data_IF_920134434203
#
_entry.id   IF_920134434203
#
_cell.length_a   1.000
_cell.length_b   1.000
_cell.length_c   1.000
_cell.angle_alpha   90.00
_cell.angle_beta   90.00
_cell.angle_gamma   90.00
#
_symmetry.space_group_name_H-M   'P 1'
#
loop_
_entity.id
_entity.type
_entity.pdbx_description
1 polymer ?
#
# COMPACT_ATOMS: atom_id res chain seq x y z
N UNK A 1 -0.40 15.42 30.85
CA UNK A 1 -0.57 13.76 30.97
C UNK A 1 -0.82 13.36 28.99
N UNK A 2 -0.26 12.45 28.58
CA UNK A 2 0.04 12.21 27.40
C UNK A 2 -1.58 12.15 26.67
N UNK A 3 -1.97 12.67 26.12
CA UNK A 3 -3.45 12.05 24.95
C UNK A 3 -3.02 10.46 24.45
N UNK A 4 -4.21 10.10 25.42
CA UNK A 4 -4.54 8.40 25.34
C UNK A 4 -4.78 8.43 24.04
N UNK A 5 -5.43 9.66 23.35
CA UNK A 5 -5.17 9.30 21.79
C UNK A 5 -3.67 9.34 21.22
N UNK A 6 -2.83 9.49 21.42
CA UNK A 6 -1.61 9.71 21.24
C UNK A 6 -0.70 8.53 21.53
N UNK A 7 -0.73 7.86 22.75
CA UNK A 7 -0.38 6.38 23.50
C UNK A 7 -0.87 5.59 22.38
N UNK A 8 -2.23 5.25 21.70
CA UNK A 8 -2.93 4.61 21.62
C UNK A 8 -2.65 4.63 19.64
N UNK A 9 -2.05 5.50 19.00
CA UNK A 9 -1.56 6.23 17.66
C UNK A 9 -0.58 5.25 17.60
N UNK A 10 0.25 5.97 18.53
CA UNK A 10 1.98 4.91 18.43
C UNK A 10 2.05 3.68 18.52
N UNK A 11 1.39 3.09 19.52
CA UNK A 11 1.26 1.64 19.75
C UNK A 11 0.76 0.83 18.51
N UNK A 12 -0.36 1.81 17.72
CA UNK A 12 -0.85 0.91 16.07
C UNK A 12 0.06 1.20 15.35
N UNK A 13 1.13 2.34 15.56
CA UNK A 13 1.85 2.64 14.83
C UNK A 13 3.24 1.33 14.67
N UNK A 14 3.03 0.69 15.69
CA UNK A 14 4.45 0.06 15.62
C UNK A 14 3.95 -1.57 14.90
N UNK A 15 3.05 -1.72 14.68
CA UNK A 15 2.32 -3.23 13.91
C UNK A 15 1.34 -2.91 12.53
N UNK A 16 2.07 -1.89 12.06
CA UNK A 16 1.37 -1.44 10.63
C UNK A 16 2.37 -2.21 9.99
N UNK A 17 3.73 -2.62 10.52
CA UNK A 17 4.27 -3.16 9.36
C UNK A 17 4.14 -4.71 9.27
N UNK A 18 3.44 -5.80 10.52
CA UNK A 18 2.60 -6.93 10.58
C UNK A 18 1.43 -6.75 9.80
N UNK A 19 0.49 -5.48 9.71
CA UNK A 19 -0.78 -5.46 9.16
C UNK A 19 -0.42 -5.98 7.41
N UNK A 20 1.00 -5.18 7.24
CA UNK A 20 0.97 -5.19 6.12
C UNK A 20 1.74 -5.95 5.20
N UNK A 21 2.74 -6.56 5.73
CA UNK A 21 3.62 -8.07 5.27
C UNK A 21 3.09 -8.92 4.99
N UNK A 22 1.45 -9.35 5.56
CA UNK A 22 0.70 -10.43 4.39
C UNK A 22 0.31 -10.32 3.66
N UNK A 23 -0.72 -8.49 3.46
CA UNK A 23 -0.71 -8.09 2.08
C UNK A 23 0.15 -8.71 0.71
N UNK A 24 1.59 -7.63 1.31
CA UNK A 24 2.01 -7.68 0.03
C UNK A 24 2.91 -9.29 -0.33
N UNK A 25 3.14 -9.97 0.80
CA UNK A 25 3.64 -11.53 0.83
C UNK A 25 2.41 -12.21 -0.22
N UNK A 26 1.20 -12.16 0.15
CA UNK A 26 0.22 -12.95 -0.75
C UNK A 26 -0.12 -12.24 -2.04
N UNK A 27 0.23 -11.04 -2.04
CA UNK A 27 0.05 -10.20 -3.75
C UNK A 27 1.21 -10.61 -4.55
N UNK A 28 2.46 -11.08 -3.92
CA UNK A 28 3.95 -10.99 -4.56
C UNK A 28 3.46 -12.80 -5.37
N UNK A 29 3.19 -13.88 -4.24
CA UNK A 29 2.80 -15.04 -4.56
C UNK A 29 1.59 -14.97 -5.78
N UNK A 30 0.66 -14.26 -5.95
CA UNK A 30 -0.73 -14.11 -6.49
C UNK A 30 -0.19 -13.65 -8.25
N UNK A 31 0.52 -12.80 -8.03
CA UNK A 31 1.10 -12.14 -8.96
C UNK A 31 2.40 -13.14 -10.01
N UNK A 32 2.84 -13.55 -9.32
CA UNK A 32 3.89 -14.39 -9.93
C UNK A 32 3.55 -15.57 -10.46
N UNK A 33 2.76 -16.35 -9.42
CA UNK A 33 2.02 -17.52 -10.33
C UNK A 33 0.22 -18.11 -9.44
N UNK A 34 -0.19 -16.45 -9.61
CA UNK A 34 -1.56 -17.00 -8.76
C UNK A 34 -2.62 -17.19 -10.30
N UNK A 35 -4.24 -16.47 -10.50
CA UNK A 35 -4.74 -16.34 -11.31
C UNK A 35 -4.66 -15.36 -12.37
N UNK A 36 -4.39 -15.60 -13.52
CA UNK A 36 -3.93 -14.54 -14.51
C UNK A 36 -4.67 -13.71 -14.74
N UNK A 37 -5.93 -14.05 -14.86
CA UNK A 37 -7.54 -13.44 -14.85
C UNK A 37 -7.68 -12.47 -14.15
N UNK A 38 -7.46 -12.78 -12.70
CA UNK A 38 -7.43 -12.12 -11.69
C UNK A 38 -6.31 -10.97 -11.36
N UNK A 39 -5.43 -11.12 -11.96
CA UNK A 39 -4.25 -10.38 -12.42
C UNK A 39 -4.80 -8.99 -13.34
N UNK A 40 -5.22 -9.84 -14.42
CA UNK A 40 -5.54 -9.33 -15.58
C UNK A 40 -7.11 -7.95 -15.41
N UNK A 41 -7.34 -8.28 -14.11
CA UNK A 41 -8.43 -7.69 -13.77
C UNK A 41 -7.96 -6.24 -12.94
N UNK A 42 -6.79 -5.94 -12.58
CA UNK A 42 -6.01 -4.99 -11.76
C UNK A 42 -5.52 -4.72 -13.26
N UNK A 43 -4.57 -5.02 -13.59
CA UNK A 43 -3.03 -4.80 -14.21
C UNK A 43 -3.53 -4.66 -15.74
N UNK A 44 -4.42 -4.97 -16.38
CA UNK A 44 -5.26 -5.14 -17.47
C UNK A 44 -4.16 -5.65 -18.63
N UNK A 45 -2.81 -6.51 -18.31
CA UNK A 45 -2.17 -7.47 -18.86
C UNK A 45 -2.04 -8.82 -18.49
N UNK A 46 -1.64 -9.53 -19.05
CA UNK A 46 -1.17 -10.96 -18.24
C UNK A 46 0.26 -11.86 -18.70
N UNK A 47 1.03 -10.31 -19.24
CA UNK A 47 2.58 -10.50 -19.61
C UNK A 47 3.26 -11.15 -18.10
N UNK A 48 4.45 -11.75 -18.78
CA UNK A 48 4.70 -12.47 -17.71
C UNK A 48 6.23 -11.33 -16.73
N UNK A 49 6.15 -10.95 -17.95
CA UNK A 49 7.00 -9.60 -17.21
C UNK A 49 6.74 -8.32 -16.66
N UNK A 50 5.19 -7.91 -16.94
CA UNK A 50 4.39 -7.25 -15.98
C UNK A 50 4.14 -7.88 -14.43
N UNK A 51 3.67 -9.42 -14.42
CA UNK A 51 3.66 -10.19 -13.47
C UNK A 51 4.73 -10.11 -12.54
N UNK A 52 5.93 -10.25 -13.28
CA UNK A 52 7.48 -10.54 -12.30
C UNK A 52 7.36 -9.33 -11.84
N UNK A 53 7.35 -8.08 -12.32
CA UNK A 53 7.72 -6.33 -12.13
C UNK A 53 6.91 -6.54 -10.87
N UNK A 54 5.34 -6.53 -10.82
CA UNK A 54 4.27 -6.45 -9.77
C UNK A 54 4.93 -7.29 -8.67
N UNK A 55 5.13 -8.45 -8.94
CA UNK A 55 5.65 -9.40 -8.01
C UNK A 55 6.66 -9.26 -7.18
N UNK A 56 7.89 -8.42 -8.05
CA UNK A 56 9.16 -7.84 -7.07
C UNK A 56 8.80 -6.28 -6.02
N UNK A 57 7.96 -5.73 -7.10
CA UNK A 57 7.08 -4.60 -6.33
C UNK A 57 6.89 -5.16 -5.24
N UNK A 58 5.83 -5.97 -5.07
CA UNK A 58 5.58 -6.30 -3.46
C UNK A 58 6.57 -7.19 -2.72
N UNK A 59 7.52 -8.35 -2.73
CA UNK A 59 8.38 -8.54 -2.56
C UNK A 59 9.14 -7.18 -1.99
N UNK A 60 9.46 -6.37 -2.52
CA UNK A 60 10.34 -5.17 -1.91
C UNK A 60 9.84 -4.47 -0.61
N UNK A 61 7.71 -4.67 -0.82
CA UNK A 61 7.44 -4.22 0.28
C UNK A 61 7.20 -5.14 1.16
N UNK A 62 7.30 -6.18 1.05
CA UNK A 62 7.31 -6.77 2.20
C UNK A 62 8.80 -6.92 3.23
N UNK A 63 10.09 -6.60 2.15
CA UNK A 63 11.34 -6.82 2.90
C UNK A 63 11.24 -5.41 3.72
N UNK A 64 10.64 -4.23 3.20
CA UNK A 64 10.84 -2.91 4.14
C UNK A 64 9.97 -3.18 5.63
N UNK A 65 8.88 -4.30 5.49
CA UNK A 65 7.83 -4.38 6.76
C UNK A 65 8.72 -5.34 7.77
N UNK A 66 9.99 -5.96 7.13
CA UNK A 66 10.30 -7.16 7.85
C UNK A 66 11.10 -6.52 9.27
N UNK A 67 11.40 -5.40 9.23
CA UNK A 67 12.02 -4.44 10.43
C UNK A 67 11.33 -3.16 10.48
N UNK A 68 11.25 -2.49 11.62
CA UNK A 68 10.75 -1.39 12.18
C UNK A 68 11.85 -0.02 12.27
N UNK A 69 13.24 -0.84 12.13
CA UNK A 69 14.13 0.20 12.16
C UNK A 69 15.25 0.03 11.24
N UNK A 70 15.33 -0.58 10.05
CA UNK A 70 16.17 -0.80 9.05
C UNK A 70 16.05 -1.18 7.77
N UNK A 71 14.19 -0.76 7.79
CA UNK A 71 13.94 0.31 6.57
C UNK A 71 14.26 0.24 5.43
N UNK A 72 13.91 1.09 4.44
CA UNK A 72 14.61 2.02 3.57
C UNK A 72 13.82 3.66 3.15
N UNK A 73 12.72 3.45 3.93
CA UNK A 73 11.91 4.73 4.51
C UNK A 73 11.62 4.74 5.69
N UNK A 74 11.24 6.18 6.02
CA UNK A 74 10.69 6.83 7.65
C UNK A 74 9.33 6.68 7.61
N UNK A 75 9.44 6.09 8.12
CA UNK A 75 7.64 5.79 8.48
C UNK A 75 6.93 6.80 9.69
N UNK A 76 6.63 7.91 9.70
CA UNK A 76 5.94 8.69 11.03
C UNK A 76 4.33 8.58 10.50
N UNK A 77 4.34 7.84 11.59
CA UNK A 77 2.71 7.57 12.79
C UNK A 77 1.74 8.90 12.55
N UNK A 78 2.38 10.39 12.24
CA UNK A 78 1.63 11.42 12.80
C UNK A 78 1.90 12.69 11.75
N UNK A 79 1.33 13.64 11.09
CA UNK A 79 1.51 14.43 10.07
C UNK A 79 3.06 15.60 10.80
N UNK A 80 3.98 15.25 10.50
CA UNK A 80 5.48 15.89 10.88
C UNK A 80 5.39 16.97 9.71
N UNK A 81 5.09 16.76 8.78
CA UNK A 81 5.27 17.94 7.93
C UNK A 81 4.09 19.08 7.83
N UNK A 82 2.55 18.88 8.66
CA UNK A 82 1.42 19.61 8.68
C UNK A 82 0.88 19.38 7.01
N UNK A 83 0.49 18.35 6.18
CA UNK A 83 0.06 18.45 4.67
C UNK A 83 -1.02 17.85 4.97
N UNK A 84 -1.40 17.13 6.17
CA UNK A 84 -2.99 16.73 5.99
C UNK A 84 -3.70 17.34 6.33
N UNK A 85 -4.28 17.54 5.03
CA UNK A 85 -6.04 18.02 4.79
C UNK A 85 -7.35 16.78 5.01
N UNK A 86 -8.44 17.20 5.38
CA UNK A 86 -9.59 16.59 5.77
C UNK A 86 -9.91 15.61 4.33
N UNK A 87 -9.85 14.30 5.17
CA UNK A 87 -10.14 13.15 3.82
C UNK A 87 -8.81 13.00 2.93
N UNK A 88 -7.49 13.06 3.28
CA UNK A 88 -6.46 12.85 3.06
C UNK A 88 -5.60 11.85 3.91
N UNK A 89 -5.63 10.39 4.05
CA UNK A 89 -5.49 9.55 4.62
C UNK A 89 -4.31 9.31 5.09
N UNK A 90 -3.40 9.22 4.16
CA UNK A 90 -1.48 9.09 4.47
C UNK A 90 -1.25 9.60 2.75
N UNK A 91 0.14 9.84 3.31
CA UNK A 91 1.29 10.49 1.56
C UNK A 91 2.39 9.92 1.76
N UNK A 92 3.27 10.26 0.51
CA UNK A 92 3.87 9.44 0.46
C UNK A 92 5.12 10.66 0.14
N UNK A 93 6.13 11.59 0.32
CA UNK A 93 7.32 11.90 -0.04
C UNK A 93 8.47 11.33 -0.46
N UNK A 94 8.50 10.93 -1.93
CA UNK A 94 9.48 10.08 -2.69
C UNK A 94 11.01 10.24 -2.62
N UNK A 95 11.32 11.58 -3.22
CA UNK A 95 11.74 12.29 -2.73
C UNK A 95 12.88 12.36 -1.54
N UNK A 96 12.48 11.93 -0.29
CA UNK A 96 12.69 11.83 1.09
C UNK A 96 12.44 10.06 1.32
N UNK A 97 11.89 9.62 0.41
CA UNK A 97 11.60 8.27 1.33
C UNK A 97 10.30 8.13 2.46
N UNK A 98 9.59 9.43 2.56
CA UNK A 98 9.17 9.61 4.14
C UNK A 98 7.39 9.17 3.63
N UNK A 99 7.10 8.41 4.23
CA UNK A 99 5.30 7.99 4.20
C UNK A 99 5.19 8.21 5.51
N UNK A 100 3.69 9.10 5.67
CA UNK A 100 3.17 9.39 6.78
C UNK A 100 1.55 9.57 6.67
N UNK A 101 1.21 9.05 8.06
CA UNK A 101 -0.23 8.81 8.07
C UNK A 101 -0.78 10.27 8.95
N UNK A 102 -2.36 10.17 7.81
CA UNK A 102 -2.74 11.26 8.21
C UNK A 102 -3.85 11.10 9.29
N UNK A 103 -4.42 12.17 10.14
CA UNK A 103 -5.43 11.79 11.77
C UNK A 103 -6.64 10.83 10.80
N UNK A 104 -7.10 10.80 9.95
CA UNK A 104 -7.88 10.07 9.30
C UNK A 104 -7.68 8.41 8.92
N UNK A 105 -6.42 8.25 8.76
CA UNK A 105 -5.91 6.96 8.99
C UNK A 105 -5.88 5.78 9.82
N UNK A 106 -6.04 6.63 11.11
CA UNK A 106 -6.74 6.62 12.47
C UNK A 106 -8.09 6.32 12.48
N UNK A 107 -8.81 6.33 11.54
CA UNK A 107 -10.18 5.72 11.95
C UNK A 107 -10.72 4.75 10.93
N UNK A 108 -9.67 4.40 10.26
CA UNK A 108 -10.15 3.25 8.96
C UNK A 108 -10.40 2.24 10.46
N UNK A 109 -10.62 1.26 9.85
CA UNK A 109 -10.45 0.12 10.87
C UNK A 109 -9.37 -0.83 10.59
N UNK A 110 -8.40 -1.59 11.82
CA UNK A 110 -7.04 -1.73 11.63
C UNK A 110 -6.97 -3.16 10.67
N UNK A 111 -7.82 -4.00 10.30
CA UNK A 111 -8.44 -5.03 9.97
C UNK A 111 -9.85 -5.54 8.77
N UNK A 112 -9.85 -5.50 7.78
CA UNK A 112 -11.00 -5.69 7.04
C UNK A 112 -10.63 -7.12 6.85
N UNK A 113 -11.75 -8.18 6.92
CA UNK A 113 -11.68 -9.38 6.17
C UNK A 113 -12.11 -10.13 5.10
N UNK A 114 -13.30 -8.80 4.58
CA UNK A 114 -13.57 -9.41 3.42
C UNK A 114 -13.75 -8.06 2.79
N UNK A 115 -13.36 -8.55 1.23
CA UNK A 115 -13.82 -7.12 0.26
C UNK A 115 -12.60 -5.98 0.10
N UNK A 116 -13.27 -5.17 -0.58
CA UNK A 116 -12.01 -4.09 -1.07
C UNK A 116 -11.72 -2.79 -0.48
N UNK A 117 -12.54 -2.88 0.95
CA UNK A 117 -13.13 -1.71 1.88
C UNK A 117 -11.50 -0.87 2.67
N UNK A 118 -10.65 -0.18 2.61
CA UNK A 118 -9.97 0.25 2.95
C UNK A 118 -9.39 0.02 4.70
N UNK A 119 -8.38 -0.66 4.85
CA UNK A 119 -7.68 -0.82 6.06
C UNK A 119 -6.91 -0.12 6.10
N UNK A 120 -5.88 -0.55 7.43
CA UNK A 120 -4.79 0.02 7.52
C UNK A 120 -3.38 -0.50 6.61
N UNK A 121 -3.65 -2.02 6.42
CA UNK A 121 -3.16 -2.42 5.45
C UNK A 121 -2.83 -2.05 4.07
N UNK A 122 -3.99 -2.02 3.32
CA UNK A 122 -4.50 -1.71 2.42
C UNK A 122 -3.56 -0.15 2.01
N UNK A 123 -3.77 0.55 2.86
CA UNK A 123 -3.37 2.32 2.60
C UNK A 123 -1.92 2.45 2.86
N UNK A 124 -1.49 1.35 3.74
CA UNK A 124 0.60 1.69 3.73
C UNK A 124 1.12 0.66 2.24
N UNK A 125 0.33 -0.37 1.69
CA UNK A 125 0.36 -1.22 0.71
C UNK A 125 0.68 -0.24 -0.55
N UNK A 126 -0.28 0.99 -0.87
CA UNK A 126 -0.71 2.56 -1.58
C UNK A 126 0.48 3.05 -1.18
N UNK A 127 1.04 3.72 -0.31
CA UNK A 127 1.80 4.79 0.23
C UNK A 127 3.22 3.88 -0.17
N UNK A 128 3.31 2.68 0.36
CA UNK A 128 4.71 2.08 -0.21
C UNK A 128 5.11 2.05 -1.41
N UNK A 129 4.12 2.29 -2.31
CA UNK A 129 4.62 1.73 -4.03
C UNK A 129 4.76 3.12 -4.48
N UNK A 130 4.56 4.17 -4.00
CA UNK A 130 5.23 5.62 -4.27
C UNK A 130 7.05 5.19 -4.13
N UNK A 131 7.23 5.41 -2.94
CA UNK A 131 8.37 5.40 -2.20
C UNK A 131 9.27 4.24 -3.18
N UNK A 132 10.18 5.26 -4.01
CA UNK A 132 11.20 4.92 -5.18
C UNK A 132 12.54 4.35 -4.42
N UNK A 133 12.35 4.14 -3.26
CA UNK A 133 13.57 3.55 -2.31
C UNK A 133 13.23 2.15 -1.99
N UNK A 134 11.87 1.98 -2.15
CA UNK A 134 11.69 0.83 -2.03
C UNK A 134 11.68 0.10 -3.43
N UNK A 135 10.92 0.13 -4.07
CA UNK A 135 10.64 0.24 -5.59
C UNK A 135 11.14 1.17 -6.38
N UNK A 136 11.53 0.94 -7.65
CA UNK A 136 11.31 2.31 -8.82
C UNK A 136 11.10 1.72 -9.79
N UNK A 137 10.70 2.31 -11.03
CA UNK A 137 10.55 4.37 -10.78
C UNK A 137 9.19 3.68 -9.39
N UNK A 138 8.88 4.64 -8.35
CA UNK A 138 7.37 4.68 -7.46
C UNK A 138 6.06 4.89 -8.43
N UNK A 139 5.42 4.34 -8.14
CA UNK A 139 3.53 4.80 -8.69
C UNK A 139 3.20 6.45 -8.54
N UNK A 140 2.11 6.42 -9.21
CA UNK A 140 1.45 7.93 -9.56
C UNK A 140 0.06 7.29 -9.20
N UNK A 141 -1.12 8.26 -8.46
CA UNK A 141 -2.31 8.42 -8.38
C UNK A 141 -2.99 9.06 -9.67
N UNK A 142 -2.93 7.56 -10.42
CA UNK A 142 -4.12 7.70 -11.71
C UNK A 142 -5.48 7.55 -11.71
N UNK A 143 -5.87 7.11 -10.32
CA UNK A 143 -7.05 7.04 -9.88
C UNK A 143 -7.58 6.17 -8.80
N UNK A 144 -8.45 6.45 -7.74
CA UNK A 144 -8.91 6.07 -6.32
C UNK A 144 -9.47 4.84 -6.21
N UNK A 145 -9.93 3.89 -5.89
CA UNK A 145 -11.00 2.62 -5.46
C UNK A 145 -11.11 2.21 -6.62
N UNK A 146 -11.79 0.77 -7.20
CA UNK A 146 -12.13 -0.05 -7.75
C UNK A 146 -12.92 0.52 -8.92
N UNK A 147 -13.77 1.36 -8.82
CA UNK A 147 -14.34 1.20 -10.20
C UNK A 147 -13.88 2.25 -11.14
N UNK A 148 -12.79 3.02 -10.45
CA UNK A 148 -11.98 3.51 -11.54
C UNK A 148 -11.01 3.45 -11.77
N UNK A 149 -10.22 2.72 -11.20
CA UNK A 149 -9.10 1.84 -11.03
C UNK A 149 -9.44 0.95 -12.21
N UNK A 150 -10.24 0.18 -12.56
CA UNK A 150 -10.81 -0.69 -13.47
C UNK A 150 -10.89 0.05 -14.83
N UNK A 151 -11.46 1.38 -15.02
CA UNK A 151 -11.03 1.69 -16.23
C UNK A 151 -9.90 2.66 -17.05
N UNK A 152 -8.50 2.10 -16.12
CA UNK A 152 -7.16 2.50 -16.56
C UNK A 152 -6.56 1.30 -17.50
N UNK A 153 -5.91 2.22 -18.51
CA UNK A 153 -5.23 1.24 -19.13
C UNK A 153 -4.05 0.01 -18.71
N UNK A 154 -3.29 -0.42 -19.05
CA UNK A 154 -2.29 -1.26 -18.80
C UNK A 154 -1.29 -0.53 -17.87
N UNK A 155 -0.62 0.78 -18.79
CA UNK A 155 0.33 1.24 -18.41
C UNK A 155 0.29 2.12 -16.87
N UNK A 156 -1.03 2.64 -17.14
CA UNK A 156 -1.82 3.22 -16.32
C UNK A 156 -1.86 2.52 -14.87
N UNK A 157 -2.25 1.47 -15.01
CA UNK A 157 -2.78 0.30 -13.49
C UNK A 157 -1.20 -0.10 -12.94
N UNK A 158 -0.27 -0.26 -14.01
CA UNK A 158 0.84 -0.58 -13.41
C UNK A 158 1.65 0.33 -12.68
N UNK A 159 1.59 2.21 -13.01
CA UNK A 159 2.11 2.85 -12.22
C UNK A 159 0.85 3.52 -11.39
N UNK A 160 -0.24 2.89 -11.14
CA UNK A 160 -1.38 3.78 -10.04
C UNK A 160 -1.21 2.64 -9.11
N UNK A 161 -0.79 3.55 -7.56
CA UNK A 161 -0.71 2.72 -6.59
C UNK A 161 -2.12 2.04 -6.00
N UNK A 162 -3.09 2.61 -6.00
CA UNK A 162 -4.60 2.06 -5.94
C UNK A 162 -4.38 0.72 -6.44
N UNK A 163 -4.27 0.80 -7.98
CA UNK A 163 -4.42 -0.64 -8.56
C UNK A 163 -3.54 -1.91 -7.20
N UNK A 164 -2.53 -1.19 -7.00
CA UNK A 164 -1.41 -2.52 -5.59
C UNK A 164 -2.70 -3.06 -4.80
N UNK A 165 -2.92 -1.83 -4.18
CA UNK A 165 -4.05 -1.51 -2.95
C UNK A 165 -5.50 -2.97 -2.79
N UNK A 166 -5.62 -2.54 -3.85
CA UNK A 166 -6.99 -3.30 -4.40
C UNK A 166 -6.29 -4.82 -4.94
N UNK A 167 -5.38 -5.02 -5.50
CA UNK A 167 -5.44 -6.45 -5.81
C UNK A 167 -5.08 -6.86 -4.61
N UNK A 168 -3.78 -6.64 -3.81
CA UNK A 168 -3.06 -7.10 -2.24
C UNK A 168 -4.58 -7.24 -1.35
N UNK A 169 -5.41 -6.32 -1.47
CA UNK A 169 -6.83 -6.58 -0.53
C UNK A 169 -7.66 -7.67 -1.37
N UNK A 170 -7.78 -8.00 -3.05
CA UNK A 170 -8.32 -8.65 -3.13
C UNK A 170 -8.10 -10.37 -3.00
N UNK A 171 -6.74 -10.62 -3.33
CA UNK A 171 -5.85 -11.64 -3.19
C UNK A 171 -5.74 -12.27 -1.35
N UNK A 172 -5.85 -11.54 -0.45
CA UNK A 172 -5.82 -11.68 0.67
C UNK A 172 -7.12 -12.03 1.47
N UNK A 173 -8.15 -11.41 1.06
CA UNK A 173 -9.83 -11.34 1.60
C UNK A 173 -10.92 -12.13 0.39
N UNK A 174 -10.43 -12.79 -0.45
CA UNK A 174 -11.78 -13.14 -1.27
C UNK A 174 -11.14 -14.48 -2.22
#
# INVERSE_FOLDING_TARGET
MPDLYLVNTVNSCMVVFATVSPYAQRAAQAASGGNAQKFQEYFKTTSQQARQSVARRFQAIAQECSSANQGRTIYFCQDVYRNCQRGLIAYTIPARSHVVNCPDYWRLPPVVNRGLDPDHGYVVVHEFTHATSIFSPGTVDHAYGYEQCRRLNAQQSLSNADNYSLFAADVTRN
#
